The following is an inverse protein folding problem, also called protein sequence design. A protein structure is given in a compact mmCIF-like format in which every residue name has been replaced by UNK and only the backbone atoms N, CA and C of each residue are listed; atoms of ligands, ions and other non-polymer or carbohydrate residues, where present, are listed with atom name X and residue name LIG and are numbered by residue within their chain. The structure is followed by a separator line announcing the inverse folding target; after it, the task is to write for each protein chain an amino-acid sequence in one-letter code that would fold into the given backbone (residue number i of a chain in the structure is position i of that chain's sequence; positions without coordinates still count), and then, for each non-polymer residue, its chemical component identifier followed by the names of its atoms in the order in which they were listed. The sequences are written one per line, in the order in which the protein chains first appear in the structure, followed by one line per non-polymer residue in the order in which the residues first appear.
data_IF_008999470243
#
_entry.id   IF_008999470243
#
_cell.length_a   1.000
_cell.length_b   1.000
_cell.length_c   1.000
_cell.angle_alpha   90.00
_cell.angle_beta   90.00
_cell.angle_gamma   90.00
#
_symmetry.space_group_name_H-M   'P 1'
#
loop_
_entity.id
_entity.type
_entity.pdbx_description
1 polymer ?
#
# COMPACT_ATOMS: atom_id res chain seq x y z
N UNK A 1 -12.79 -11.83 -3.11
CA UNK A 1 -11.28 -11.37 -3.66
C UNK A 1 -10.47 -12.31 -2.87
N UNK A 2 -10.15 -12.95 -1.81
CA UNK A 2 -9.37 -12.99 -0.93
C UNK A 2 -9.04 -14.62 -1.23
N UNK A 3 -9.62 -15.04 -2.16
CA UNK A 3 -9.07 -16.44 -2.71
C UNK A 3 -8.36 -16.69 -3.21
N UNK A 4 -7.80 -15.76 -4.18
CA UNK A 4 -6.83 -15.99 -5.26
C UNK A 4 -5.06 -16.34 -4.64
N UNK A 5 -4.94 -15.42 -3.33
CA UNK A 5 -3.96 -15.23 -2.99
C UNK A 5 -3.92 -15.74 -1.90
N UNK A 6 -4.92 -16.63 -1.62
CA UNK A 6 -4.84 -17.56 -0.03
C UNK A 6 -4.60 -18.78 -0.47
N UNK A 7 -4.67 -19.14 -1.94
CA UNK A 7 -3.93 -20.77 -2.31
C UNK A 7 -2.93 -21.04 -2.10
N UNK A 8 -1.83 -19.95 -2.45
CA UNK A 8 -0.51 -20.04 -2.79
C UNK A 8 0.33 -20.03 -1.54
N UNK A 9 -0.17 -19.10 -0.53
CA UNK A 9 0.52 -18.74 0.71
C UNK A 9 -0.45 -19.58 1.56
N UNK A 10 -1.42 -20.08 1.64
CA UNK A 10 -1.86 -21.36 2.05
C UNK A 10 -0.85 -23.12 2.50
N UNK A 11 -0.58 -23.04 1.13
CA UNK A 11 0.31 -24.50 0.60
C UNK A 11 1.57 -24.47 0.94
N UNK A 12 2.34 -23.08 1.17
CA UNK A 12 4.02 -23.32 1.46
C UNK A 12 3.93 -22.73 3.32
N UNK A 13 3.15 -22.04 3.71
CA UNK A 13 3.21 -21.76 4.81
C UNK A 13 1.52 -21.82 5.97
N UNK A 14 2.06 -22.72 6.94
CA UNK A 14 0.12 -23.23 7.48
C UNK A 14 -0.29 -22.15 8.50
N UNK A 15 -0.45 -20.62 7.75
CA UNK A 15 -0.91 -19.24 8.72
C UNK A 15 -2.41 -19.51 8.20
N UNK A 16 -3.43 -19.69 9.01
CA UNK A 16 -4.83 -19.15 8.36
C UNK A 16 -4.86 -17.50 8.26
N UNK A 17 -6.32 -17.48 7.25
CA UNK A 17 -6.75 -16.52 5.93
C UNK A 17 -6.66 -15.32 7.08
N UNK A 18 -7.11 -15.41 8.71
CA UNK A 18 -7.36 -14.45 9.52
C UNK A 18 -5.66 -13.77 9.74
N UNK A 19 -4.77 -14.39 9.58
CA UNK A 19 -3.52 -13.68 9.55
C UNK A 19 -2.67 -12.76 8.78
N UNK A 20 -3.22 -12.93 7.22
CA UNK A 20 -2.76 -12.44 6.21
C UNK A 20 -3.77 -11.41 6.05
N UNK A 21 -5.66 -11.48 6.36
CA UNK A 21 -6.33 -10.39 6.41
C UNK A 21 -5.38 -9.20 7.50
N UNK A 22 -5.19 -9.82 8.75
CA UNK A 22 -4.74 -9.10 9.87
C UNK A 22 -3.89 -8.29 9.76
N UNK A 23 -2.67 -8.59 9.18
CA UNK A 23 -1.41 -7.46 8.40
C UNK A 23 -2.12 -6.58 7.10
N UNK A 24 -2.86 -6.72 6.57
CA UNK A 24 -3.34 -6.03 5.68
C UNK A 24 -4.51 -5.00 6.53
N UNK A 25 -5.36 -4.90 7.31
CA UNK A 25 -6.06 -4.54 8.14
C UNK A 25 -5.11 -3.56 9.12
N UNK A 26 -4.54 -3.90 9.70
CA UNK A 26 -3.26 -3.43 10.20
C UNK A 26 -2.48 -2.11 9.34
N UNK A 27 -2.28 -2.87 8.08
CA UNK A 27 -1.52 -1.94 7.12
C UNK A 27 -2.50 -0.55 7.03
N UNK A 28 -4.13 -0.76 6.56
CA UNK A 28 -4.74 0.68 6.40
C UNK A 28 -4.68 1.18 7.86
N UNK A 29 -4.77 0.70 8.87
CA UNK A 29 -5.11 1.28 10.12
C UNK A 29 -3.84 2.72 10.62
N UNK A 30 -2.74 2.15 10.53
CA UNK A 30 -1.28 2.85 10.11
C UNK A 30 -1.31 4.08 9.27
N UNK A 31 -2.00 3.17 7.66
CA UNK A 31 -1.68 4.37 6.83
C UNK A 31 -3.15 5.61 7.43
N UNK A 32 -4.04 5.31 7.92
CA UNK A 32 -4.74 6.21 8.11
C UNK A 32 -4.43 7.05 9.00
N UNK A 33 -3.95 6.30 10.63
CA UNK A 33 -3.71 6.88 11.69
C UNK A 33 -2.24 7.92 11.38
N UNK A 34 -1.63 7.63 10.16
CA UNK A 34 -0.77 8.09 9.78
C UNK A 34 -1.25 9.71 8.94
N UNK A 35 -2.30 10.07 8.81
CA UNK A 35 -2.85 10.73 7.73
C UNK A 35 -2.77 12.55 8.35
N UNK A 36 -3.02 12.70 9.84
CA UNK A 36 -2.48 13.78 10.21
C UNK A 36 -1.39 14.11 10.19
N UNK A 37 -0.21 13.08 10.54
CA UNK A 37 1.04 13.45 10.92
C UNK A 37 1.68 13.68 9.43
N UNK A 38 0.99 13.32 8.08
CA UNK A 38 1.71 13.34 6.93
C UNK A 38 0.79 14.97 6.11
N UNK A 39 -0.10 15.08 6.73
CA UNK A 39 -0.68 16.42 6.48
C UNK A 39 0.07 17.27 7.08
N UNK A 40 0.45 17.19 8.27
CA UNK A 40 1.62 18.71 8.65
C UNK A 40 3.05 18.21 8.28
N UNK A 41 3.49 17.15 7.31
CA UNK A 41 4.68 17.19 6.53
C UNK A 41 4.66 17.70 5.64
N UNK A 42 3.32 17.43 5.07
CA UNK A 42 3.17 17.95 3.39
C UNK A 42 2.94 19.22 2.98
N UNK A 43 1.95 20.11 4.17
CA UNK A 43 2.13 21.50 4.32
C UNK A 43 4.01 22.21 4.90
N UNK A 44 4.05 21.63 5.14
CA UNK A 44 5.60 21.80 5.41
C UNK A 44 6.76 22.29 4.71
N UNK A 45 7.09 20.64 4.16
CA UNK A 45 7.76 20.33 3.58
C UNK A 45 7.51 19.94 1.50
N UNK A 46 6.14 20.52 1.75
CA UNK A 46 5.64 20.57 -0.12
C UNK A 46 5.60 18.82 -0.41
N UNK A 47 4.49 18.98 -1.17
CA UNK A 47 3.93 17.54 -1.42
C UNK A 47 4.74 16.61 -2.57
N UNK A 48 6.00 17.08 -3.12
CA UNK A 48 6.83 16.59 -4.17
C UNK A 48 7.91 15.49 -3.07
N UNK A 49 8.51 16.21 -1.95
CA UNK A 49 9.70 15.84 -1.51
C UNK A 49 8.77 15.03 -0.41
N UNK A 50 7.91 14.92 0.19
CA UNK A 50 6.98 14.07 1.23
C UNK A 50 6.41 13.05 -0.04
N UNK A 51 6.11 12.85 -0.61
CA UNK A 51 5.57 11.69 -2.14
C UNK A 51 7.32 10.95 -2.17
N UNK A 52 8.19 11.43 -2.56
CA UNK A 52 9.61 10.68 -2.32
C UNK A 52 9.83 10.19 -1.32
N UNK A 53 9.83 10.64 0.31
CA UNK A 53 10.46 10.07 0.71
C UNK A 53 9.09 8.83 1.47
N UNK A 54 8.15 9.02 1.02
CA UNK A 54 7.24 7.92 1.00
C UNK A 54 7.39 6.67 0.47
N UNK A 55 7.73 7.48 -0.84
CA UNK A 55 7.53 5.89 -2.23
C UNK A 55 9.11 4.86 -1.44
N UNK A 56 9.99 6.03 -1.01
CA UNK A 56 11.55 5.57 -0.33
C UNK A 56 11.25 4.41 0.52
N UNK A 57 10.67 4.84 1.44
CA UNK A 57 10.36 4.19 2.66
C UNK A 57 9.35 3.12 2.63
N UNK A 58 8.03 3.09 1.53
CA UNK A 58 7.36 1.88 1.20
C UNK A 58 8.18 0.99 0.51
N UNK A 59 8.91 1.27 -0.77
CA UNK A 59 9.70 -0.44 -1.53
C UNK A 59 11.03 -0.52 -0.36
N UNK A 60 11.37 0.60 0.52
CA UNK A 60 11.94 -0.68 1.69
C UNK A 60 11.51 -1.38 2.52
N UNK A 61 10.31 -1.06 3.06
CA UNK A 61 8.99 -1.81 3.65
C UNK A 61 9.07 -3.54 3.04
N UNK A 62 8.75 -2.92 1.74
CA UNK A 62 8.56 -4.15 0.84
C UNK A 62 9.49 -5.00 0.75
N UNK A 63 10.93 -4.59 0.33
CA UNK A 63 12.17 -5.14 -0.27
C UNK A 63 12.24 -5.76 1.25
N UNK A 64 12.64 -5.24 2.44
CA UNK A 64 13.14 -5.92 3.76
C UNK A 64 12.07 -7.11 4.16
N UNK A 65 11.04 -7.06 3.52
CA UNK A 65 10.05 -7.76 4.00
C UNK A 65 10.24 -9.40 3.21
N UNK A 66 11.24 -9.23 2.09
CA UNK A 66 11.65 -10.59 1.18
C UNK A 66 12.60 -11.72 2.25
N UNK A 67 13.51 -10.90 3.25
CA UNK A 67 14.51 -11.26 3.92
C UNK A 67 14.29 -12.24 4.93
N UNK A 68 12.79 -12.05 5.74
CA UNK A 68 12.80 -12.02 6.91
C UNK A 68 11.44 -13.18 7.28
N UNK A 69 11.93 -14.62 7.08
CA UNK A 69 10.58 -15.48 7.30
C UNK A 69 9.70 -15.31 8.57
N UNK A 70 9.32 -14.62 9.20
CA UNK A 70 9.08 -14.54 10.74
C UNK A 70 8.06 -13.68 10.74
N UNK A 71 6.95 -13.51 11.20
CA UNK A 71 5.69 -12.80 11.06
C UNK A 71 5.48 -11.84 11.85
N UNK A 72 5.80 -11.71 12.99
CA UNK A 72 6.49 -10.18 13.56
C UNK A 72 7.38 -9.30 12.92
N UNK A 73 8.15 -9.88 11.59
CA UNK A 73 8.71 -9.41 11.05
C UNK A 73 8.07 -8.46 9.92
N UNK A 74 6.83 -8.89 9.23
CA UNK A 74 6.04 -8.72 8.39
C UNK A 74 4.96 -7.74 8.66
N UNK A 75 4.48 -7.76 10.19
CA UNK A 75 4.07 -6.97 10.62
C UNK A 75 4.52 -5.45 11.11
N UNK A 76 5.57 -5.37 11.20
CA UNK A 76 6.73 -4.37 11.27
C UNK A 76 7.23 -3.75 10.49
N UNK A 77 7.75 -4.91 9.14
CA UNK A 77 8.04 -4.04 7.81
C UNK A 77 6.65 -3.68 7.19
N UNK A 78 5.41 -4.63 6.55
CA UNK A 78 4.72 -4.48 5.83
C UNK A 78 3.55 -3.42 6.73
N UNK A 79 3.17 -3.50 7.92
CA UNK A 79 2.47 -2.71 8.68
C UNK A 79 2.90 -1.67 9.29
N UNK A 80 3.88 -1.48 9.94
CA UNK A 80 4.41 -0.14 10.17
C UNK A 80 5.30 0.63 9.31
N UNK A 81 6.57 0.14 8.17
CA UNK A 81 7.06 0.79 7.72
C UNK A 81 6.37 0.78 6.38
N UNK A 82 5.70 0.26 5.44
CA UNK A 82 4.75 0.22 4.87
C UNK A 82 3.83 1.18 5.32
N UNK A 83 2.76 0.79 6.07
CA UNK A 83 1.79 1.57 6.23
C UNK A 83 2.10 3.05 6.39
N UNK A 84 2.82 3.38 6.89
CA UNK A 84 3.32 4.73 7.03
C UNK A 84 3.85 5.52 5.74
N UNK A 85 4.96 4.67 5.23
CA UNK A 85 4.96 5.18 3.56
C UNK A 85 4.26 5.43 2.62
N UNK A 86 2.93 4.54 2.83
CA UNK A 86 1.56 4.38 1.72
C UNK A 86 0.87 5.85 2.22
N UNK A 87 1.02 6.02 3.68
CA UNK A 87 -0.17 7.44 3.94
C UNK A 87 1.03 8.67 3.96
N UNK A 88 2.06 8.97 3.84
CA UNK A 88 3.33 9.60 3.05
C UNK A 88 2.86 10.14 1.93
N UNK A 89 2.51 8.80 0.89
CA UNK A 89 2.00 9.12 -0.78
C UNK A 89 0.70 9.43 -1.29
N UNK A 90 -0.57 8.82 -0.22
CA UNK A 90 -1.79 8.40 -0.73
C UNK A 90 -2.51 10.41 0.09
N UNK A 91 -1.30 10.74 0.64
CA UNK A 91 -1.96 11.82 1.26
C UNK A 91 -1.60 13.49 0.50
N UNK A 92 -0.16 13.36 -0.03
CA UNK A 92 -0.14 14.28 -1.38
C UNK A 92 -0.51 14.16 -2.55
N UNK A 93 -0.60 13.32 -2.78
CA UNK A 93 -2.04 12.31 -4.01
C UNK A 93 -2.94 13.26 -4.41
N UNK A 94 -3.51 13.28 -3.03
CA UNK A 94 -5.07 13.89 -3.37
C UNK A 94 -4.97 15.56 -3.31
N UNK A 95 -3.64 15.80 -2.44
CA UNK A 95 -3.93 17.27 -2.32
C UNK A 95 -3.68 18.03 -3.44
N UNK A 96 -1.73 17.52 -4.21
CA UNK A 96 -1.55 17.66 -5.22
C UNK A 96 -3.21 17.77 -6.34
N UNK A 97 -3.87 16.96 -6.36
CA UNK A 97 -5.51 16.87 -7.53
C UNK A 97 -6.03 18.10 -6.70
N UNK A 98 -6.25 17.91 -5.82
CA UNK A 98 -7.24 19.53 -4.97
C UNK A 98 -6.61 20.44 -5.67
N UNK A 99 -5.18 20.76 -5.54
CA UNK A 99 -4.96 21.84 -5.58
C UNK A 99 -4.43 22.17 -7.14
N UNK A 100 -4.49 21.26 -8.19
CA UNK A 100 -4.07 21.45 -9.72
C UNK A 100 -5.73 21.23 -10.67
N UNK A 101 -6.84 20.82 -9.87
CA UNK A 101 -7.70 20.74 -10.76
C UNK A 101 -9.29 21.41 -10.08
N UNK A 102 -9.32 22.55 -8.89
CA UNK A 102 -10.20 23.17 -8.46
C UNK A 102 -11.74 22.46 -8.86
N UNK A 103 -11.79 23.15 -10.72
CA UNK A 103 -13.15 23.47 -11.05
C UNK A 103 -13.52 21.73 -11.43
N UNK A 104 -12.91 20.80 -11.26
CA UNK A 104 -12.85 19.30 -11.81
C UNK A 104 -12.68 18.24 -10.46
N UNK A 105 -12.57 18.62 -9.75
CA UNK A 105 -11.51 17.82 -8.54
C UNK A 105 -12.42 16.93 -8.07
N UNK A 106 -13.74 16.40 -8.56
CA UNK A 106 -14.55 15.57 -8.14
C UNK A 106 -13.82 14.36 -9.30
N UNK A 107 -14.08 14.69 -10.76
CA UNK A 107 -13.86 14.01 -11.70
C UNK A 107 -12.58 13.83 -11.82
N UNK A 108 -11.38 14.36 -11.41
CA UNK A 108 -9.61 14.01 -11.75
C UNK A 108 -9.39 13.31 -10.22
N UNK A 109 -10.05 12.83 -9.33
CA UNK A 109 -10.12 12.09 -7.98
C UNK A 109 -10.69 11.19 -8.40
N UNK A 110 -11.51 10.56 -9.10
CA UNK A 110 -12.54 9.61 -9.70
C UNK A 110 -11.56 8.96 -10.26
N UNK A 111 -10.88 9.60 -11.47
CA UNK A 111 -9.35 9.08 -12.43
C UNK A 111 -8.50 7.90 -11.69
N UNK A 112 -8.12 8.94 -10.47
CA UNK A 112 -6.83 8.70 -9.61
C UNK A 112 -6.81 7.80 -8.99
N UNK A 113 -8.61 7.34 -8.09
CA UNK A 113 -9.51 6.03 -7.20
C UNK A 113 -9.58 4.75 -8.53
N UNK A 114 -9.97 5.29 -9.74
CA UNK A 114 -9.66 4.38 -10.95
C UNK A 114 -8.97 3.54 -10.84
N UNK A 115 -7.44 3.95 -10.51
CA UNK A 115 -6.33 3.19 -10.75
C UNK A 115 -6.09 1.58 -9.77
N UNK A 116 -6.33 2.38 -8.43
CA UNK A 116 -6.95 1.59 -7.25
C UNK A 116 -8.01 0.16 -7.70
N UNK A 117 -8.55 0.46 -8.27
CA UNK A 117 -9.47 -0.49 -9.38
C UNK A 117 -9.29 -1.30 -10.22
N UNK A 118 -8.31 -0.69 -11.15
CA UNK A 118 -8.00 -1.86 -11.89
C UNK A 118 -6.66 -2.36 -11.65
N UNK A 119 -6.28 -1.68 -9.93
CA UNK A 119 -4.98 -2.89 -9.75
C UNK A 119 -5.74 -3.93 -9.00
N UNK A 120 -6.60 -3.32 -8.37
CA UNK A 120 -7.64 -4.99 -7.79
C UNK A 120 -7.84 -6.10 -8.98
N UNK A 121 -8.26 -5.53 -10.02
CA UNK A 121 -8.73 -6.48 -11.38
C UNK A 121 -7.60 -7.48 -11.57
N UNK A 122 -6.59 -6.06 -12.15
CA UNK A 122 -5.40 -6.70 -12.91
C UNK A 122 -4.48 -7.71 -11.78
N UNK A 123 -3.93 -7.47 -10.57
CA UNK A 123 -3.14 -8.17 -10.05
C UNK A 123 -3.72 -9.86 -9.71
N UNK A 124 -4.83 -10.49 -9.39
CA UNK A 124 -5.74 -11.87 -9.55
C UNK A 124 -4.69 -12.80 -10.82
N UNK A 125 -5.02 -11.77 -11.84
CA UNK A 125 -4.05 -11.90 -13.16
C UNK A 125 -2.85 -12.38 -13.54
N UNK A 126 -1.80 -11.48 -12.88
CA UNK A 126 -1.01 -11.29 -12.98
C UNK A 126 -0.15 -12.32 -12.06
N UNK A 127 -0.26 -12.80 -10.72
CA UNK A 127 -0.11 -13.20 -9.81
C UNK A 127 0.10 -14.72 -10.25
N UNK A 128 -1.17 -15.26 -10.26
CA UNK A 128 -0.42 -16.94 -11.12
C UNK A 128 0.02 -17.17 -12.50
N UNK A 129 0.48 -15.70 -13.25
CA UNK A 129 1.23 -15.79 -14.31
C UNK A 129 2.76 -15.44 -13.86
N UNK A 130 3.36 -14.84 -12.42
CA UNK A 130 4.70 -14.53 -12.33
C UNK A 130 4.47 -16.22 -11.39
N UNK A 131 3.62 -16.45 -10.50
CA UNK A 131 4.17 -17.70 -9.84
C UNK A 131 4.40 -18.92 -10.74
N UNK A 132 3.74 -19.01 -11.90
CA UNK A 132 3.71 -20.26 -12.50
C UNK A 132 5.25 -20.49 -13.57
N UNK A 133 6.39 -19.29 -13.14
CA UNK A 133 7.14 -18.75 -13.84
C UNK A 133 8.66 -18.79 -12.88
N UNK A 134 8.11 -19.00 -11.94
CA UNK A 134 9.02 -18.94 -10.36
C UNK A 134 9.10 -20.10 -9.45
N UNK A 135 8.31 -21.18 -10.05
CA UNK A 135 7.88 -22.30 -9.28
C UNK A 135 7.22 -23.20 -10.39
#
# INVERSE_FOLDING_TARGET
MGDIYLEPMLKNLQFSRAYVSAIFAFLESITLASAPISTVFTNTFGCRKVTIVGAILASLGFFLSQWWSNVYYYYLTIGIIGGIGCGLIYLPAIVSVGYYFEEKRSFAMGIAVCGSGLGTVAFPYILPCLMNRFF
#
